data_IF_300824283796
#
_entry.id   IF_300824283796
#
_cell.length_a   1.000
_cell.length_b   1.000
_cell.length_c   1.000
_cell.angle_alpha   90.00
_cell.angle_beta   90.00
_cell.angle_gamma   90.00
#
_symmetry.space_group_name_H-M   'P 1'
#
loop_
_entity.id
_entity.type
_entity.pdbx_description
1 polymer ?
#
# COMPACT_ATOMS: atom_id res chain seq x y z
N UNK A 1 11.26 29.62 8.22
CA UNK A 1 13.05 29.06 7.73
C UNK A 1 12.88 28.14 6.72
N UNK A 2 12.30 27.38 5.70
CA UNK A 2 12.53 26.52 5.10
C UNK A 2 13.01 26.17 4.35
N UNK A 3 13.88 25.11 4.89
CA UNK A 3 15.40 24.86 3.99
C UNK A 3 15.08 24.05 2.55
N UNK A 4 15.48 25.37 1.53
CA UNK A 4 14.86 24.12 -0.02
C UNK A 4 15.75 23.33 0.10
N UNK A 5 14.93 22.23 -0.35
CA UNK A 5 15.73 20.72 -0.62
C UNK A 5 16.39 20.87 -1.97
N UNK A 6 18.13 20.76 -2.12
CA UNK A 6 18.81 21.02 -3.30
C UNK A 6 18.01 20.34 -3.98
N UNK A 7 17.81 20.51 -5.22
CA UNK A 7 17.04 20.09 -6.60
C UNK A 7 18.33 20.32 -7.41
N UNK A 8 19.26 19.62 -7.32
CA UNK A 8 20.07 19.09 -8.85
C UNK A 8 20.69 17.58 -8.28
N UNK A 9 19.84 16.44 -8.65
CA UNK A 9 20.33 14.97 -8.28
C UNK A 9 20.18 14.24 -9.37
N UNK A 10 19.49 14.38 -10.35
CA UNK A 10 19.11 14.11 -11.45
C UNK A 10 20.02 13.15 -12.51
N UNK A 11 21.29 13.15 -12.40
CA UNK A 11 21.94 12.80 -13.41
C UNK A 11 22.94 11.63 -12.89
N UNK A 12 23.27 12.48 -11.54
CA UNK A 12 24.79 11.27 -11.08
C UNK A 12 24.35 10.29 -9.99
N UNK A 13 22.85 9.67 -10.28
CA UNK A 13 22.25 8.80 -9.30
C UNK A 13 21.53 7.57 -10.26
N UNK A 14 22.38 7.79 -11.63
CA UNK A 14 21.69 6.63 -12.10
C UNK A 14 22.50 5.82 -12.61
N UNK A 15 24.38 6.32 -12.47
CA UNK A 15 25.50 5.14 -12.84
C UNK A 15 26.06 4.80 -11.45
N UNK A 16 26.85 3.59 -11.45
CA UNK A 16 27.22 2.88 -10.43
C UNK A 16 28.45 3.51 -9.82
N UNK A 17 29.06 3.60 -8.54
CA UNK A 17 30.02 4.12 -8.19
C UNK A 17 30.83 3.66 -8.69
N UNK A 18 32.17 4.22 -9.00
CA UNK A 18 33.23 3.39 -9.84
C UNK A 18 34.11 2.57 -8.75
N UNK A 19 33.93 2.46 -7.19
CA UNK A 19 34.54 1.66 -6.27
C UNK A 19 33.32 0.32 -6.15
N UNK A 20 32.42 0.25 -7.09
CA UNK A 20 31.44 -0.96 -6.71
C UNK A 20 32.08 -2.14 -7.29
N UNK A 21 32.24 -3.48 -6.51
CA UNK A 21 32.94 -4.30 -7.44
C UNK A 21 31.74 -4.49 -8.45
N UNK A 22 31.80 -5.42 -9.50
CA UNK A 22 32.03 -5.27 -10.89
C UNK A 22 30.41 -6.09 -11.13
N UNK A 23 30.52 -7.03 -10.07
CA UNK A 23 29.07 -7.96 -9.55
C UNK A 23 27.75 -7.14 -9.28
N UNK A 24 28.21 -6.12 -8.22
CA UNK A 24 27.08 -5.51 -7.89
C UNK A 24 26.64 -4.25 -8.43
N UNK A 25 27.63 -3.63 -9.63
CA UNK A 25 27.31 -2.78 -10.48
C UNK A 25 26.73 -3.70 -11.78
N UNK A 26 26.30 -4.24 -11.90
CA UNK A 26 25.72 -5.44 -12.66
C UNK A 26 24.52 -5.02 -12.18
N UNK A 27 23.93 -5.87 -10.99
CA UNK A 27 22.69 -5.10 -10.03
C UNK A 27 22.16 -3.96 -10.33
N UNK A 28 22.90 -3.14 -9.94
CA UNK A 28 22.72 -1.43 -10.29
C UNK A 28 22.30 -1.57 -11.37
N UNK A 29 22.92 -1.73 -12.44
CA UNK A 29 21.90 -1.54 -13.76
C UNK A 29 20.65 -2.28 -14.12
N UNK A 30 20.82 -3.29 -13.64
CA UNK A 30 19.53 -4.18 -13.73
C UNK A 30 18.41 -3.33 -13.03
N UNK A 31 18.60 -3.23 -12.18
CA UNK A 31 17.05 -2.21 -10.73
C UNK A 31 17.50 -0.65 -11.52
N UNK A 32 18.27 -0.09 -11.91
CA UNK A 32 17.99 1.25 -12.72
C UNK A 32 17.64 0.74 -14.03
N UNK A 33 17.53 -0.05 -14.87
CA UNK A 33 16.78 -0.76 -16.10
C UNK A 33 15.46 -0.78 -15.47
N UNK A 34 15.32 -1.94 -14.72
CA UNK A 34 13.91 -2.05 -14.23
C UNK A 34 12.59 -1.55 -13.58
N UNK A 35 13.43 -0.07 -12.83
CA UNK A 35 12.44 0.40 -11.94
C UNK A 35 12.82 1.78 -11.92
N UNK A 36 11.44 2.15 -12.13
CA UNK A 36 11.24 4.50 -12.02
C UNK A 36 11.79 4.92 -10.68
N UNK A 37 12.75 4.22 -10.52
CA UNK A 37 13.26 4.65 -8.80
C UNK A 37 14.51 5.95 -9.25
N UNK A 38 14.60 6.77 -10.33
CA UNK A 38 15.14 7.62 -10.41
C UNK A 38 14.90 9.24 -9.29
N UNK A 39 15.41 9.25 -8.75
CA UNK A 39 15.45 10.23 -7.56
C UNK A 39 14.73 10.34 -6.07
N UNK A 40 14.29 8.87 -5.89
CA UNK A 40 13.64 8.54 -4.87
C UNK A 40 14.24 7.84 -3.56
N UNK A 41 15.44 7.14 -4.17
CA UNK A 41 16.10 6.29 -3.23
C UNK A 41 17.44 6.77 -3.00
N UNK A 42 18.13 6.59 -1.97
CA UNK A 42 18.99 6.94 -1.34
C UNK A 42 20.42 6.22 -2.14
N UNK A 43 21.22 6.60 -2.71
CA UNK A 43 22.60 5.60 -3.36
C UNK A 43 23.36 5.34 -2.13
N UNK A 44 23.68 5.65 -1.53
CA UNK A 44 24.14 4.77 -0.45
C UNK A 44 23.58 3.33 -0.30
N UNK A 45 22.18 3.45 0.24
CA UNK A 45 21.44 2.16 0.62
C UNK A 45 21.16 1.29 -0.93
N UNK A 46 21.36 1.93 -2.02
CA UNK A 46 21.53 1.12 -3.05
C UNK A 46 22.90 0.32 -3.81
N UNK A 47 23.62 1.00 -3.09
CA UNK A 47 25.01 0.69 -3.42
C UNK A 47 24.75 -0.58 -2.32
N UNK A 48 24.45 -0.71 -0.72
CA UNK A 48 24.67 -2.02 0.07
C UNK A 48 23.55 -2.68 -0.20
N UNK A 49 22.68 -2.63 -0.99
CA UNK A 49 21.88 -3.31 -1.34
C UNK A 49 22.62 -4.41 -2.54
N UNK A 50 23.34 -3.48 -3.70
CA UNK A 50 23.86 -3.86 -4.94
C UNK A 50 24.43 -4.92 -4.90
N UNK A 51 25.46 -4.76 -3.36
CA UNK A 51 26.50 -5.38 -2.89
C UNK A 51 25.98 -7.26 -2.23
N UNK A 52 24.90 -6.66 -1.44
CA UNK A 52 24.44 -7.80 -0.75
C UNK A 52 23.24 -8.93 -2.05
N UNK A 53 23.14 -8.30 -2.78
CA UNK A 53 22.18 -9.25 -3.93
C UNK A 53 23.38 -10.16 -5.13
N UNK A 54 24.39 -9.24 -5.33
CA UNK A 54 26.03 -9.66 -5.95
C UNK A 54 26.70 -10.97 -4.96
N UNK A 55 26.89 -10.76 -3.76
CA UNK A 55 26.93 -11.96 -2.65
C UNK A 55 25.68 -13.21 -2.92
N UNK A 56 24.40 -12.93 -3.39
CA UNK A 56 23.55 -13.87 -3.00
C UNK A 56 24.14 -14.77 -4.24
N UNK A 57 24.21 -14.25 -5.13
CA UNK A 57 24.42 -14.38 -7.02
C UNK A 57 25.65 -15.40 -6.54
N UNK A 58 26.52 -14.77 -6.38
CA UNK A 58 27.94 -15.62 -6.16
C UNK A 58 27.46 -17.20 -4.97
N UNK A 59 27.10 -17.08 -3.50
CA UNK A 59 26.92 -17.86 -3.35
C UNK A 59 25.78 -19.25 -3.78
N UNK A 60 24.89 -18.68 -4.08
CA UNK A 60 24.04 -19.74 -5.25
C UNK A 60 24.73 -20.17 -5.78
N UNK A 61 25.43 -19.92 -6.86
CA UNK A 61 26.31 -20.52 -7.87
C UNK A 61 27.29 -21.35 -7.45
N UNK A 62 28.41 -20.95 -6.03
CA UNK A 62 28.77 -22.07 -5.36
C UNK A 62 28.65 -23.04 -4.95
N UNK A 63 26.93 -22.78 -4.13
CA UNK A 63 26.53 -24.03 -3.92
C UNK A 63 25.62 -25.28 -5.37
N UNK A 64 25.66 -24.43 -6.42
CA UNK A 64 24.76 -25.41 -7.92
C UNK A 64 26.61 -25.79 -8.38
N UNK A 65 27.21 -24.90 -8.26
CA UNK A 65 28.40 -25.86 -8.53
C UNK A 65 29.40 -26.92 -7.94
N UNK A 66 28.87 -26.88 -6.57
CA UNK A 66 30.24 -27.64 -5.54
C UNK A 66 29.21 -28.63 -5.04
N UNK A 67 27.35 -28.46 -5.27
CA UNK A 67 26.45 -28.74 -5.02
C UNK A 67 25.88 -28.90 -3.14
N UNK A 68 24.98 -29.44 -2.70
CA UNK A 68 24.43 -28.91 -1.55
C UNK A 68 25.20 -29.21 0.05
N UNK A 69 26.29 -30.13 -0.12
CA UNK A 69 27.25 -30.90 0.80
C UNK A 69 28.81 -31.16 0.57
N UNK A 70 29.29 -30.80 0.66
CA UNK A 70 30.69 -31.09 1.09
C UNK A 70 31.75 -31.76 2.08
N UNK A 71 32.55 -32.41 1.50
CA UNK A 71 33.20 -33.21 2.96
C UNK A 71 34.45 -32.57 3.34
N UNK A 72 34.73 -32.43 4.58
CA UNK A 72 35.15 -31.77 5.52
C UNK A 72 36.40 -32.96 5.03
N UNK A 73 38.27 -32.43 5.66
CA UNK A 73 39.04 -32.84 5.33
C UNK A 73 39.81 -34.32 6.02
N UNK A 74 38.34 -34.54 7.09
CA UNK A 74 38.26 -35.90 8.09
C UNK A 74 37.38 -36.66 6.90
N UNK A 75 36.74 -36.54 5.83
CA UNK A 75 35.46 -37.22 5.63
C UNK A 75 34.51 -37.05 5.80
N UNK A 76 34.24 -36.66 7.03
CA UNK A 76 32.87 -36.13 7.26
C UNK A 76 31.72 -35.02 6.49
N UNK A 77 30.30 -35.48 5.94
CA UNK A 77 29.88 -34.85 5.00
C UNK A 77 28.88 -33.84 5.99
N UNK A 78 29.61 -32.55 5.35
CA UNK A 78 28.48 -31.15 5.97
C UNK A 78 28.44 -30.50 5.40
N UNK A 79 27.52 -29.62 5.14
CA UNK A 79 26.50 -28.58 4.48
C UNK A 79 27.33 -27.78 4.41
N UNK A 80 27.24 -27.35 2.98
CA UNK A 80 27.96 -26.58 2.24
C UNK A 80 27.90 -24.74 2.88
N UNK A 81 29.38 -24.13 3.39
CA UNK A 81 29.29 -23.19 3.98
C UNK A 81 29.05 -22.02 2.98
N UNK A 82 28.51 -22.10 1.91
CA UNK A 82 27.61 -20.98 1.05
C UNK A 82 26.41 -20.95 1.40
N UNK A 83 25.98 -22.07 2.21
CA UNK A 83 24.47 -22.03 2.38
C UNK A 83 24.33 -21.17 3.51
N UNK A 84 24.75 -20.86 4.50
CA UNK A 84 24.84 -20.42 5.63
C UNK A 84 24.64 -18.80 4.79
N UNK A 85 26.43 -18.44 3.70
CA UNK A 85 26.13 -17.09 3.49
C UNK A 85 25.11 -16.97 2.83
N UNK A 86 24.11 -17.77 1.96
CA UNK A 86 22.76 -17.39 1.50
C UNK A 86 21.66 -17.03 2.68
N UNK A 87 21.66 -17.84 3.25
CA UNK A 87 20.64 -17.61 4.50
C UNK A 87 21.10 -16.04 5.41
N UNK A 88 22.01 -16.21 5.50
CA UNK A 88 22.05 -14.39 5.76
C UNK A 88 22.13 -13.12 5.32
N UNK A 89 22.40 -13.51 3.92
CA UNK A 89 22.86 -12.61 2.99
C UNK A 89 20.66 -12.40 2.40
N UNK A 90 20.20 -13.88 2.06
CA UNK A 90 18.56 -13.31 2.51
C UNK A 90 17.31 -12.83 3.19
N UNK A 91 18.38 -12.81 4.30
CA UNK A 91 17.58 -12.44 5.84
C UNK A 91 17.67 -10.65 5.80
N UNK A 92 19.11 -10.27 5.54
CA UNK A 92 19.73 -8.99 5.24
C UNK A 92 18.53 -8.57 4.29
N UNK A 93 18.62 -8.86 3.10
CA UNK A 93 17.84 -8.21 1.88
C UNK A 93 16.85 -8.60 2.10
N UNK A 94 15.47 -8.95 2.54
CA UNK A 94 14.42 -9.33 3.39
C UNK A 94 14.05 -7.67 4.00
N UNK A 95 14.88 -7.78 4.79
CA UNK A 95 14.89 -6.77 5.98
C UNK A 95 14.81 -5.57 5.17
N UNK A 96 15.59 -5.12 4.02
CA UNK A 96 15.34 -3.53 3.33
C UNK A 96 14.62 -3.84 2.23
N UNK A 97 13.19 -4.50 2.34
CA UNK A 97 11.90 -4.39 1.52
C UNK A 97 11.12 -3.68 2.06
N UNK A 98 11.59 -2.82 3.07
CA UNK A 98 10.67 -1.56 3.75
C UNK A 98 10.95 -0.69 2.83
N UNK A 99 12.62 -0.16 2.73
CA UNK A 99 12.95 0.90 2.05
C UNK A 99 13.27 1.10 0.67
N UNK A 100 12.78 0.19 -0.31
CA UNK A 100 12.23 -0.40 -1.74
C UNK A 100 11.02 -0.38 -1.85
N UNK A 101 9.83 -0.55 -0.74
CA UNK A 101 8.80 -0.09 -1.19
C UNK A 101 8.51 1.15 -1.80
N UNK A 102 7.33 0.98 -2.52
CA UNK A 102 7.75 2.60 -3.37
C UNK A 102 6.65 2.82 -1.81
N UNK A 103 6.87 4.47 -1.74
CA UNK A 103 6.13 5.06 -0.58
C UNK A 103 4.62 4.82 -1.21
N UNK A 104 4.25 4.32 -0.99
CA UNK A 104 2.66 4.55 -0.97
C UNK A 104 2.04 5.50 0.17
N UNK A 105 2.11 6.68 -0.17
CA UNK A 105 1.73 7.66 0.92
C UNK A 105 0.43 7.15 1.44
N UNK A 106 0.52 6.45 2.64
CA UNK A 106 -1.09 6.20 3.22
C UNK A 106 -2.41 7.23 2.36
N UNK A 107 -3.10 6.85 2.05
CA UNK A 107 -4.03 8.14 1.82
C UNK A 107 -5.01 7.36 3.16
N UNK A 108 -5.17 8.45 4.02
CA UNK A 108 -5.71 8.41 5.20
C UNK A 108 -7.41 7.95 4.73
N UNK A 109 -7.62 7.00 4.63
CA UNK A 109 -9.11 6.42 4.81
C UNK A 109 -9.90 7.58 5.23
N UNK A 110 -10.67 8.92 4.07
CA UNK A 110 -11.66 9.01 4.52
C UNK A 110 -12.65 8.62 5.49
N UNK A 111 -14.06 8.89 5.58
CA UNK A 111 -15.10 8.70 6.49
C UNK A 111 -16.11 8.13 5.35
N UNK A 112 -17.04 7.38 5.72
CA UNK A 112 -17.95 6.66 4.55
C UNK A 112 -18.40 7.75 3.70
N UNK A 113 -19.24 8.26 4.67
CA UNK A 113 -20.06 9.76 4.06
C UNK A 113 -19.14 10.66 3.20
N UNK A 114 -17.99 11.09 4.12
CA UNK A 114 -17.18 11.69 2.58
C UNK A 114 -16.67 11.11 1.55
N UNK A 115 -16.08 9.64 1.41
CA UNK A 115 -16.03 8.93 -0.09
C UNK A 115 -17.18 8.77 -0.63
N UNK A 116 -17.97 8.49 -0.34
CA UNK A 116 -19.59 8.20 -1.02
C UNK A 116 -19.95 9.45 -1.39
N UNK A 117 -19.92 10.88 -0.92
CA UNK A 117 -20.35 11.93 -1.47
C UNK A 117 -19.37 12.38 -2.46
N UNK A 118 -17.95 12.23 -2.31
CA UNK A 118 -16.90 12.47 -3.48
C UNK A 118 -17.38 11.80 -4.58
N UNK A 119 -17.51 10.28 -4.52
CA UNK A 119 -17.66 10.01 -5.61
C UNK A 119 -19.09 10.11 -6.61
N UNK A 120 -20.11 10.14 -5.61
CA UNK A 120 -21.49 11.29 -6.42
C UNK A 120 -21.07 12.43 -7.26
N UNK A 121 -20.61 13.45 -6.42
CA UNK A 121 -19.86 14.77 -6.67
C UNK A 121 -19.02 14.23 -8.50
N UNK A 122 -18.16 13.00 -8.18
CA UNK A 122 -17.76 12.37 -9.54
C UNK A 122 -18.40 12.17 -10.92
N UNK A 123 -19.51 11.43 -10.29
CA UNK A 123 -20.75 10.66 -11.31
C UNK A 123 -21.01 12.01 -12.13
N UNK A 124 -21.51 13.56 -11.21
CA UNK A 124 -22.81 14.40 -11.77
C UNK A 124 -21.43 15.01 -12.80
N UNK A 125 -21.82 14.75 -13.85
CA UNK A 125 -21.01 15.65 -15.10
C UNK A 125 -21.39 17.12 -15.13
N UNK A 126 -22.43 17.14 -15.02
CA UNK A 126 -22.76 18.55 -14.65
C UNK A 126 -22.76 19.61 -13.83
N UNK A 127 -22.05 19.17 -12.71
CA UNK A 127 -21.05 19.85 -11.52
C UNK A 127 -20.40 20.32 -11.95
N UNK A 128 -19.27 20.23 -13.40
CA UNK A 128 -18.42 20.68 -13.43
C UNK A 128 -17.99 22.50 -13.39
N UNK A 129 -19.32 22.76 -13.50
CA UNK A 129 -18.90 24.10 -13.88
C UNK A 129 -18.50 24.99 -12.72
N UNK A 130 -17.99 25.85 -12.86
CA UNK A 130 -17.14 26.86 -11.20
C UNK A 130 -18.48 27.15 -10.32
N UNK A 131 -19.56 27.63 -11.06
CA UNK A 131 -20.93 27.91 -9.92
C UNK A 131 -21.04 27.13 -9.02
N UNK A 132 -20.72 25.50 -9.38
CA UNK A 132 -20.87 25.01 -8.23
C UNK A 132 -19.82 24.49 -7.05
N UNK A 133 -18.64 25.22 -7.83
CA UNK A 133 -17.81 24.85 -6.44
C UNK A 133 -17.80 25.25 -4.99
N UNK A 134 -18.34 26.15 -4.53
CA UNK A 134 -18.82 26.47 -3.23
C UNK A 134 -20.14 25.85 -2.68
N UNK A 135 -20.88 25.44 -3.19
CA UNK A 135 -21.43 24.84 -2.63
C UNK A 135 -21.19 22.78 -3.11
N UNK A 136 -20.36 22.19 -3.52
CA UNK A 136 -19.34 21.08 -3.86
C UNK A 136 -18.64 21.15 -2.24
N UNK A 137 -18.01 22.29 -2.23
CA UNK A 137 -16.77 22.72 -0.96
C UNK A 137 -17.92 22.12 0.36
N UNK A 138 -19.14 23.16 0.22
CA UNK A 138 -19.71 23.06 1.94
C UNK A 138 -20.41 21.80 1.92
N UNK A 139 -20.34 20.42 0.95
CA UNK A 139 -21.26 19.44 0.66
C UNK A 139 -20.55 18.38 1.15
N UNK A 140 -18.81 18.40 0.94
CA UNK A 140 -17.89 17.74 1.13
C UNK A 140 -17.51 18.08 2.81
N UNK A 141 -17.42 19.05 3.03
CA UNK A 141 -17.08 19.46 4.95
C UNK A 141 -18.18 19.25 5.40
N UNK A 142 -20.08 19.16 4.94
CA UNK A 142 -20.88 18.53 5.90
C UNK A 142 -20.49 16.70 5.89
N UNK A 143 -20.44 16.09 5.00
CA UNK A 143 -20.28 14.98 4.78
C UNK A 143 -18.99 14.56 5.40
N UNK A 144 -17.86 15.07 5.74
CA UNK A 144 -16.69 15.15 6.57
C UNK A 144 -17.36 15.23 8.05
N UNK A 145 -17.88 16.47 8.45
CA UNK A 145 -18.46 16.89 10.22
C UNK A 145 -19.45 15.21 10.22
N UNK A 146 -19.77 15.15 9.17
CA UNK A 146 -20.82 13.51 9.62
C UNK A 146 -19.83 12.71 10.19
N UNK A 147 -19.41 12.13 9.49
CA UNK A 147 -17.87 11.11 9.52
C UNK A 147 -17.04 11.40 10.66
N UNK A 148 -16.85 12.96 11.07
CA UNK A 148 -16.17 13.20 12.38
C UNK A 148 -17.21 12.82 14.03
N UNK A 149 -18.52 13.09 13.62
CA UNK A 149 -19.16 12.71 14.88
C UNK A 149 -19.55 11.05 14.70
N UNK A 150 -20.17 10.48 13.90
CA UNK A 150 -19.62 8.80 13.56
C UNK A 150 -18.42 8.39 14.62
N UNK A 151 -17.23 8.91 14.07
CA UNK A 151 -15.85 8.82 15.36
C UNK A 151 -15.80 8.87 16.63
N UNK A 152 -16.95 9.76 17.05
CA UNK A 152 -16.61 10.41 18.07
C UNK A 152 -17.28 9.81 19.13
N UNK A 153 -18.55 9.70 18.96
CA UNK A 153 -19.35 8.64 20.04
C UNK A 153 -20.88 9.23 19.31
N UNK A 154 -21.68 7.61 19.69
CA UNK A 154 -23.22 8.07 20.06
C UNK A 154 -24.20 9.52 19.92
N UNK A 155 -23.05 10.15 20.76
CA UNK A 155 -23.98 11.40 21.60
C UNK A 155 -23.67 12.39 20.21
N UNK A 156 -22.56 12.72 19.68
CA UNK A 156 -22.12 13.58 18.85
C UNK A 156 -23.00 13.19 17.02
N UNK A 157 -23.12 12.22 17.24
CA UNK A 157 -23.74 11.38 16.00
C UNK A 157 -25.42 12.16 16.01
N UNK A 158 -25.96 12.02 17.14
CA UNK A 158 -27.14 12.12 17.30
C UNK A 158 -26.95 13.72 17.76
N UNK A 159 -26.21 14.68 17.75
CA UNK A 159 -26.02 15.44 17.52
C UNK A 159 -26.26 16.46 15.93
N UNK A 160 -25.54 15.82 15.78
CA UNK A 160 -25.05 15.72 14.24
C UNK A 160 -26.28 15.40 13.66
N UNK A 161 -26.89 14.45 13.41
CA UNK A 161 -28.63 13.98 13.01
C UNK A 161 -29.46 15.35 13.18
N UNK A 162 -29.41 15.86 13.85
CA UNK A 162 -30.42 17.35 13.90
C UNK A 162 -30.16 17.99 13.15
N UNK A 163 -28.85 18.27 13.33
CA UNK A 163 -28.03 19.86 13.13
C UNK A 163 -27.67 19.68 11.85
N UNK A 164 -26.38 18.61 11.17
CA UNK A 164 -25.65 18.93 9.91
C UNK A 164 -26.34 17.98 9.14
N UNK A 165 -27.05 16.66 9.44
CA UNK A 165 -27.30 16.12 8.57
C UNK A 165 -28.76 16.23 7.55
N UNK A 166 -29.53 17.35 8.14
CA UNK A 166 -30.63 17.75 7.40
C UNK A 166 -30.15 19.03 6.24
N UNK A 167 -28.98 20.05 6.72
CA UNK A 167 -28.44 20.72 5.63
C UNK A 167 -27.40 20.31 5.07
N UNK A 168 -27.17 18.50 5.17
CA UNK A 168 -26.59 17.65 4.23
C UNK A 168 -27.42 17.38 2.92
N UNK A 169 -28.61 16.89 3.42
CA UNK A 169 -29.55 16.29 2.90
C UNK A 169 -29.65 17.56 1.68
N UNK A 170 -30.46 18.39 2.16
CA UNK A 170 -30.58 19.77 1.25
C UNK A 170 -29.73 20.61 0.41
N UNK A 171 -28.31 20.16 0.56
CA UNK A 171 -27.03 20.44 -0.38
C UNK A 171 -27.37 19.34 -1.07
N UNK A 172 -27.31 17.96 -0.86
CA UNK A 172 -27.59 17.09 -2.11
C UNK A 172 -28.79 17.11 -2.94
N UNK A 173 -29.74 17.65 -2.70
CA UNK A 173 -31.10 17.96 -3.52
C UNK A 173 -30.52 19.11 -4.23
N UNK A 174 -30.35 20.21 -3.78
CA UNK A 174 -29.47 21.22 -4.68
C UNK A 174 -28.66 21.00 -5.81
N UNK A 175 -27.84 20.06 -5.54
CA UNK A 175 -26.66 19.88 -6.53
C UNK A 175 -27.41 18.35 -7.03
N UNK A 176 -28.40 18.15 -7.38
CA UNK A 176 -29.32 17.01 -8.00
C UNK A 176 -28.56 15.52 -7.94
N UNK A 177 -27.97 15.52 -6.51
CA UNK A 177 -26.79 14.11 -6.24
C UNK A 177 -27.45 13.27 -5.56
N UNK A 178 -27.63 12.14 -5.47
CA UNK A 178 -28.23 10.76 -4.33
C UNK A 178 -27.40 11.30 -3.34
N UNK A 179 -27.56 11.29 -2.17
CA UNK A 179 -27.32 11.07 -1.05
C UNK A 179 -26.58 9.65 -0.56
N UNK A 180 -25.49 9.66 0.15
CA UNK A 180 -25.26 8.30 0.66
C UNK A 180 -25.25 7.72 1.73
N UNK A 181 -26.74 8.27 2.53
CA UNK A 181 -27.91 8.20 3.67
C UNK A 181 -28.74 7.07 2.84
N UNK A 182 -28.84 7.23 1.16
CA UNK A 182 -30.25 6.33 1.45
C UNK A 182 -29.46 5.09 0.98
N UNK A 183 -29.69 3.32 1.64
CA UNK A 183 -29.25 2.26 0.80
C UNK A 183 -30.30 2.48 0.08
N UNK A 184 -29.83 1.99 -1.65
CA UNK A 184 -30.89 1.98 -2.40
C UNK A 184 -32.11 1.93 -2.39
N UNK A 185 -33.11 2.11 -2.49
CA UNK A 185 -34.28 1.37 -2.53
C UNK A 185 -34.37 0.81 -3.82
N UNK A 186 -33.99 -0.42 -3.56
CA UNK A 186 -34.65 -1.23 -4.62
C UNK A 186 -34.82 -0.58 -5.74
N UNK A 187 -33.90 -0.87 -6.99
CA UNK A 187 -33.68 -1.01 -8.13
C UNK A 187 -32.58 -1.80 -8.80
N UNK A 188 -32.94 -2.66 -8.92
CA UNK A 188 -32.78 -4.05 -9.77
C UNK A 188 -31.03 -3.71 -10.32
N UNK A 189 -30.20 -4.26 -9.94
CA UNK A 189 -28.57 -5.01 -10.40
C UNK A 189 -28.63 -6.48 -9.23
N UNK A 190 -29.21 -7.49 -9.30
CA UNK A 190 -29.01 -8.89 -8.38
C UNK A 190 -27.29 -8.49 -7.77
N UNK A 191 -27.09 -8.63 -6.22
CA UNK A 191 -25.59 -8.61 -6.09
C UNK A 191 -25.34 -10.45 -5.84
N UNK A 192 -24.51 -10.10 -6.49
CA UNK A 192 -23.53 -11.21 -6.84
C UNK A 192 -22.95 -12.01 -5.44
N UNK A 193 -23.56 -13.30 -5.13
CA UNK A 193 -23.28 -14.24 -4.11
C UNK A 193 -22.02 -13.29 -2.86
N UNK A 194 -21.84 -12.99 -1.96
CA UNK A 194 -20.91 -12.72 -1.20
C UNK A 194 -21.12 -14.02 -0.61
N UNK A 195 -20.08 -15.10 -1.16
CA UNK A 195 -20.05 -16.21 -0.10
C UNK A 195 -19.82 -15.74 1.25
N UNK A 196 -20.57 -16.82 2.38
CA UNK A 196 -21.46 -16.12 3.60
C UNK A 196 -19.63 -16.02 4.73
N UNK A 197 -20.19 -15.25 5.85
CA UNK A 197 -19.43 -14.22 6.72
C UNK A 197 -18.87 -15.83 7.31
N UNK A 198 -17.52 -15.54 7.58
CA UNK A 198 -16.73 -16.33 8.28
C UNK A 198 -17.09 -16.78 9.57
N UNK A 199 -18.01 -16.05 10.22
CA UNK A 199 -18.58 -16.76 11.51
C UNK A 199 -19.46 -17.71 11.08
N UNK A 200 -20.18 -17.77 10.15
CA UNK A 200 -21.22 -18.35 9.84
C UNK A 200 -20.68 -19.81 9.85
N UNK A 201 -19.60 -20.14 9.02
CA UNK A 201 -18.69 -21.35 8.76
C UNK A 201 -17.99 -22.17 10.01
N UNK A 202 -17.52 -21.00 10.89
CA UNK A 202 -17.21 -21.49 11.99
C UNK A 202 -18.25 -22.35 13.25
N UNK A 203 -18.99 -21.98 13.06
CA UNK A 203 -20.85 -22.51 14.27
C UNK A 203 -20.78 -24.17 13.43
N UNK A 204 -21.02 -24.24 11.95
CA UNK A 204 -21.19 -25.32 11.11
C UNK A 204 -19.99 -26.57 11.78
N UNK A 205 -19.00 -25.89 11.55
CA UNK A 205 -17.75 -26.94 11.69
C UNK A 205 -17.70 -26.99 13.47
N UNK A 206 -17.63 -26.07 14.32
CA UNK A 206 -17.96 -26.44 15.39
C UNK A 206 -18.80 -27.75 15.87
N UNK A 207 -20.09 -27.59 15.65
CA UNK A 207 -21.52 -28.45 15.59
C UNK A 207 -21.07 -29.76 15.24
N UNK A 208 -20.65 -30.33 13.75
CA UNK A 208 -20.09 -30.98 13.19
C UNK A 208 -18.71 -31.98 14.15
N UNK A 209 -18.14 -31.31 14.57
CA UNK A 209 -16.62 -31.88 15.67
C UNK A 209 -17.54 -32.37 17.23
N UNK A 210 -18.86 -32.09 17.24
CA UNK A 210 -19.70 -32.61 18.64
C UNK A 210 -20.60 -33.66 18.56
N UNK A 211 -20.77 -34.08 16.51
CA UNK A 211 -21.71 -35.14 16.33
C UNK A 211 -20.92 -35.98 16.04
N UNK A 212 -19.20 -36.54 15.88
CA UNK A 212 -19.21 -37.60 15.81
C UNK A 212 -17.95 -37.81 16.78
#
# INVERSE_FOLDING_TARGET
>A
MVKKRPTNISARNTEPPTDLPEAAATVWREIMASSDLAGTVDRSALEAFCTLMARLREARQRVEDEGMVVKDPRGRVIPHPALAVERQTAEQIRAWGDRFAPLVKPVRKRGYMADATATSIANATHLSAAKYAGPIAALKTLAWMIDEAQRESMEALQKAMTTTVPNYLKACTELQITPASIPALVGAETPKESKGSTVTNMREAAEKRRAG
#
